data_IF_546472049131
#
_entry.id   IF_546472049131
#
_cell.length_a   1.000
_cell.length_b   1.000
_cell.length_c   1.000
_cell.angle_alpha   90.00
_cell.angle_beta   90.00
_cell.angle_gamma   90.00
#
_symmetry.space_group_name_H-M   'P 1'
#
loop_
_entity.id
_entity.type
_entity.pdbx_description
1 polymer ?
#
# COMPACT_ATOMS: atom_id res chain seq x y z
N UNK A 1 -23.56 -5.82 26.18
CA UNK A 1 -23.71 -6.79 25.15
C UNK A 1 -22.13 -6.84 25.30
N UNK A 2 -21.94 -8.58 24.91
CA UNK A 2 -20.66 -9.24 24.65
C UNK A 2 -20.74 -9.31 23.18
N UNK A 3 -19.75 -8.41 22.86
CA UNK A 3 -19.82 -8.81 21.70
C UNK A 3 -18.48 -10.32 21.24
N UNK A 4 -19.29 -11.19 20.43
CA UNK A 4 -18.09 -12.47 20.60
C UNK A 4 -16.45 -12.15 20.03
N UNK A 5 -15.75 -12.27 20.80
CA UNK A 5 -14.77 -12.24 20.28
C UNK A 5 -14.16 -12.67 18.59
N UNK A 6 -13.22 -11.89 18.49
CA UNK A 6 -12.50 -11.35 16.96
C UNK A 6 -12.32 -13.07 16.57
N UNK A 7 -12.84 -13.75 15.99
CA UNK A 7 -12.39 -14.66 15.03
C UNK A 7 -11.13 -14.87 14.20
N UNK A 8 -9.77 -14.58 14.51
CA UNK A 8 -9.04 -14.12 13.66
C UNK A 8 -8.91 -15.12 12.22
N UNK A 9 -8.50 -16.45 13.26
CA UNK A 9 -8.59 -17.92 11.97
C UNK A 9 -9.50 -17.87 10.85
N UNK A 10 -10.80 -17.93 11.51
CA UNK A 10 -12.00 -18.12 10.46
C UNK A 10 -11.63 -16.69 9.52
N UNK A 11 -11.68 -15.60 10.31
CA UNK A 11 -11.60 -14.61 9.21
C UNK A 11 -10.26 -14.38 8.14
N UNK A 12 -9.04 -15.01 8.80
CA UNK A 12 -7.58 -14.75 7.94
C UNK A 12 -8.01 -15.75 6.66
N UNK A 13 -8.63 -17.12 7.28
CA UNK A 13 -8.98 -18.16 6.55
C UNK A 13 -9.88 -17.33 5.02
N UNK A 14 -10.84 -16.59 5.71
CA UNK A 14 -11.92 -16.51 4.58
C UNK A 14 -11.41 -14.88 3.70
N UNK A 15 -10.26 -13.96 4.19
CA UNK A 15 -10.19 -13.18 3.58
C UNK A 15 -8.87 -13.70 2.24
N UNK A 16 -7.94 -15.21 2.32
CA UNK A 16 -7.38 -15.52 1.18
C UNK A 16 -8.26 -16.28 0.23
N UNK A 17 -8.25 -15.65 -1.00
CA UNK A 17 -8.67 -16.46 -2.25
C UNK A 17 -8.64 -18.03 -2.14
N UNK A 18 -9.58 -18.83 -2.49
CA UNK A 18 -9.23 -20.69 -2.21
C UNK A 18 -8.52 -20.58 -4.02
N UNK A 19 -8.37 -19.78 -5.06
CA UNK A 19 -7.75 -20.06 -6.59
C UNK A 19 -6.50 -19.11 -6.00
N UNK A 20 -5.98 -18.74 -5.10
CA UNK A 20 -5.16 -17.32 -4.84
C UNK A 20 -4.02 -17.79 -5.50
N UNK A 21 -3.30 -18.53 -5.57
CA UNK A 21 -2.15 -18.83 -6.60
C UNK A 21 -2.42 -19.20 -8.28
N UNK A 22 -3.52 -19.47 -8.44
CA UNK A 22 -3.89 -19.38 -9.68
C UNK A 22 -4.03 -17.68 -10.24
N UNK A 23 -4.90 -17.14 -9.55
CA UNK A 23 -5.19 -15.55 -9.76
C UNK A 23 -4.18 -15.01 -9.33
N UNK A 24 -3.19 -15.16 -8.51
CA UNK A 24 -1.98 -14.10 -8.48
C UNK A 24 -1.38 -14.67 -9.69
N UNK A 25 -1.30 -15.82 -10.43
CA UNK A 25 0.05 -15.93 -11.29
C UNK A 25 -1.13 -15.51 -13.06
N UNK A 26 -2.10 -15.65 -12.86
CA UNK A 26 -2.99 -14.89 -13.99
C UNK A 26 -2.60 -13.31 -13.93
N UNK A 27 -2.91 -12.59 -13.02
CA UNK A 27 -2.83 -11.52 -12.85
C UNK A 27 -1.11 -10.99 -12.90
N UNK A 28 -0.75 -11.73 -12.80
CA UNK A 28 0.70 -11.38 -11.94
C UNK A 28 2.10 -10.05 -12.99
N UNK A 29 1.28 -9.90 -14.45
CA UNK A 29 1.79 -9.02 -15.59
C UNK A 29 1.56 -7.48 -14.98
N UNK A 30 -0.19 -7.56 -14.85
CA UNK A 30 -0.95 -6.47 -14.58
C UNK A 30 -0.39 -6.06 -12.62
N UNK A 31 0.29 -6.67 -11.73
CA UNK A 31 0.11 -6.91 -10.41
C UNK A 31 1.22 -6.02 -10.53
N UNK A 32 2.72 -6.54 -11.41
CA UNK A 32 4.05 -6.40 -11.09
C UNK A 32 4.06 -4.72 -12.34
N UNK A 33 3.06 -4.58 -13.59
CA UNK A 33 3.29 -3.21 -14.30
C UNK A 33 2.94 -2.13 -13.53
N UNK A 34 1.33 -2.62 -12.33
CA UNK A 34 0.56 -1.68 -11.36
C UNK A 34 1.97 -1.19 -10.50
N UNK A 35 2.64 -2.04 -9.86
CA UNK A 35 3.36 -1.75 -9.03
C UNK A 35 4.43 -0.87 -9.08
N UNK A 36 4.98 -1.13 -10.41
CA UNK A 36 6.11 -0.57 -11.05
C UNK A 36 6.08 0.92 -11.50
N UNK A 37 4.55 1.21 -11.95
CA UNK A 37 4.33 2.45 -12.22
C UNK A 37 3.64 2.96 -11.15
N UNK A 38 3.23 2.73 -10.59
CA UNK A 38 3.00 3.49 -8.95
C UNK A 38 4.13 4.00 -8.21
N UNK A 39 5.12 3.47 -8.19
CA UNK A 39 6.35 3.29 -7.89
C UNK A 39 7.48 4.64 -8.49
N UNK A 40 7.50 4.50 -9.55
CA UNK A 40 7.88 5.40 -10.31
C UNK A 40 7.13 6.73 -9.88
N UNK A 41 5.98 6.93 -10.05
CA UNK A 41 5.29 8.14 -9.88
C UNK A 41 5.58 8.31 -7.93
N UNK A 42 5.66 7.83 -7.15
CA UNK A 42 5.08 8.41 -5.76
C UNK A 42 6.44 7.94 -5.17
N UNK A 43 7.56 7.23 -5.66
CA UNK A 43 9.25 7.37 -4.56
C UNK A 43 9.65 8.11 -4.93
N UNK A 44 9.88 9.26 -3.44
CA UNK A 44 10.62 10.74 -3.75
C UNK A 44 12.10 10.00 -3.31
N UNK A 45 13.01 10.88 -4.04
CA UNK A 45 14.36 10.76 -3.83
C UNK A 45 14.69 11.18 -2.50
N UNK A 46 16.12 10.74 -1.62
CA UNK A 46 15.89 10.93 -0.21
C UNK A 46 16.15 12.33 -0.35
N UNK A 47 16.84 13.05 -0.86
CA UNK A 47 17.50 14.77 -1.03
C UNK A 47 15.93 15.60 -1.00
N UNK A 48 14.59 15.02 -1.39
CA UNK A 48 13.62 15.80 -1.75
C UNK A 48 13.30 16.58 -0.18
N UNK A 49 12.91 17.67 0.02
CA UNK A 49 12.21 18.22 1.51
C UNK A 49 10.36 18.13 1.10
N UNK A 50 9.97 18.28 1.79
CA UNK A 50 8.51 17.88 1.90
C UNK A 50 7.36 18.99 1.17
N UNK A 51 8.19 19.78 0.57
CA UNK A 51 7.69 21.27 0.15
C UNK A 51 7.60 21.31 -1.71
N UNK A 52 8.38 20.12 -2.32
CA UNK A 52 9.04 19.77 -3.43
C UNK A 52 7.60 19.57 -4.06
N UNK A 53 8.22 20.17 -5.41
CA UNK A 53 6.47 19.80 -6.03
C UNK A 53 6.37 18.06 -6.73
N UNK A 54 7.72 17.29 -6.61
CA UNK A 54 7.38 15.96 -6.61
C UNK A 54 6.78 15.47 -5.78
N UNK A 55 6.30 15.79 -4.77
CA UNK A 55 5.59 15.44 -3.43
C UNK A 55 4.33 15.61 -3.68
N UNK A 56 3.53 16.72 -4.66
CA UNK A 56 2.61 17.45 -4.78
C UNK A 56 2.11 16.36 -5.76
N UNK A 57 3.20 16.04 -6.94
CA UNK A 57 2.81 15.07 -8.06
C UNK A 57 2.85 13.85 -7.43
N UNK A 58 3.31 13.05 -6.75
CA UNK A 58 3.15 11.84 -6.05
C UNK A 58 1.62 11.84 -5.33
N UNK A 59 1.31 12.63 -4.71
CA UNK A 59 0.21 12.85 -4.27
C UNK A 59 -0.90 12.48 -5.11
N UNK A 60 -1.39 13.80 -6.21
CA UNK A 60 -2.08 13.87 -6.97
C UNK A 60 -2.01 12.58 -7.81
N UNK A 61 -1.06 11.91 -7.81
CA UNK A 61 -0.91 10.54 -8.74
C UNK A 61 -1.92 9.59 -8.02
N UNK A 62 -1.23 9.21 -6.93
CA UNK A 62 -2.44 8.80 -5.78
C UNK A 62 -3.59 8.68 -5.49
N UNK A 63 -3.70 9.98 -5.49
CA UNK A 63 -5.51 10.37 -5.23
C UNK A 63 -6.27 10.00 -6.29
N UNK A 64 -5.78 10.18 -7.76
CA UNK A 64 -6.42 9.63 -9.00
C UNK A 64 -6.39 8.27 -9.26
N UNK A 65 -5.80 7.55 -8.52
CA UNK A 65 -5.70 6.57 -9.19
C UNK A 65 -6.58 5.65 -8.13
N UNK A 66 -6.77 6.10 -6.63
CA UNK A 66 -7.52 5.51 -5.52
C UNK A 66 -9.17 5.97 -6.40
N UNK A 67 -9.12 7.46 -6.64
CA UNK A 67 -10.62 8.01 -7.54
C UNK A 67 -11.15 6.93 -8.55
N UNK A 68 -10.11 6.94 -9.44
CA UNK A 68 -10.98 6.02 -10.19
C UNK A 68 -9.76 4.28 -10.80
N UNK A 69 -10.06 3.55 -9.84
CA UNK A 69 -9.26 2.57 -10.02
C UNK A 69 -9.43 1.73 -11.26
N UNK A 70 -8.36 1.27 -12.11
CA UNK A 70 -9.02 0.33 -12.98
C UNK A 70 -9.54 -0.75 -12.49
N UNK A 71 -9.04 -1.43 -11.75
CA UNK A 71 -9.93 -2.85 -11.09
C UNK A 71 -9.23 -2.45 -9.36
N UNK A 72 -9.79 -3.62 -8.78
CA UNK A 72 -9.89 -4.06 -7.35
C UNK A 72 -8.38 -4.32 -7.17
N UNK A 73 -7.53 -5.16 -7.60
CA UNK A 73 -6.12 -4.68 -7.51
C UNK A 73 -5.52 -3.52 -7.42
N UNK A 74 -5.35 -2.62 -8.60
CA UNK A 74 -4.53 -1.67 -8.44
C UNK A 74 -5.50 -0.22 -7.24
N UNK A 75 -6.33 -0.93 -6.77
CA UNK A 75 -6.87 -0.10 -5.91
C UNK A 75 -6.06 -0.24 -4.45
N UNK A 76 -6.40 -1.45 -3.82
CA UNK A 76 -5.49 -1.59 -2.91
C UNK A 76 -4.44 -1.92 -3.35
N UNK A 77 -3.31 -1.79 -4.00
CA UNK A 77 -2.09 -1.67 -4.40
C UNK A 77 -1.66 -0.21 -3.91
N UNK A 78 -2.96 1.39 -4.03
CA UNK A 78 -2.78 2.52 -4.13
C UNK A 78 -2.86 2.58 -2.77
N UNK A 79 -3.68 2.27 -1.74
CA UNK A 79 -3.91 1.86 -0.84
C UNK A 79 -2.29 2.11 0.02
N UNK A 80 -2.16 0.75 -0.09
CA UNK A 80 -0.44 0.33 0.50
C UNK A 80 0.66 1.53 0.24
N UNK A 81 0.68 1.84 -1.00
CA UNK A 81 1.77 2.85 -1.19
C UNK A 81 1.26 4.15 -0.70
N UNK A 82 -0.18 4.75 -0.62
CA UNK A 82 -0.56 5.72 0.18
C UNK A 82 -0.22 6.02 1.62
N UNK A 83 -0.14 4.31 2.28
CA UNK A 83 0.10 4.17 3.53
C UNK A 83 1.89 4.35 3.64
N UNK A 84 2.58 4.09 2.70
CA UNK A 84 4.72 4.23 2.39
C UNK A 84 4.33 6.18 2.47
N UNK A 85 3.73 6.03 1.25
CA UNK A 85 4.15 7.69 0.99
C UNK A 85 3.74 9.02 1.89
N UNK A 86 2.57 8.14 2.92
CA UNK A 86 2.30 9.13 3.80
C UNK A 86 2.90 8.82 5.34
N UNK A 87 3.73 7.70 5.22
CA UNK A 87 5.31 7.66 6.28
C UNK A 87 6.60 7.82 5.84
N UNK A 88 6.84 8.22 4.81
CA UNK A 88 7.86 8.61 4.50
C UNK A 88 7.78 10.03 4.52
N UNK A 89 6.55 10.71 3.77
CA UNK A 89 6.27 12.24 4.23
C UNK A 89 6.23 13.01 5.25
N UNK A 90 5.77 12.04 6.53
CA UNK A 90 6.23 12.31 8.20
C UNK A 90 7.26 12.68 8.20
N UNK A 91 7.78 11.89 7.85
CA UNK A 91 9.09 11.37 8.28
C UNK A 91 10.28 12.96 7.72
N UNK A 92 10.18 13.16 6.19
CA UNK A 92 10.69 14.11 5.36
C UNK A 92 10.81 15.62 6.17
N UNK A 93 8.94 15.52 6.62
CA UNK A 93 8.63 17.04 7.57
C UNK A 93 9.53 16.98 8.82
N UNK A 94 9.76 15.28 9.72
CA UNK A 94 10.23 15.59 10.26
C UNK A 94 11.91 16.62 10.30
N UNK A 95 12.45 16.01 9.21
CA UNK A 95 14.13 15.92 8.93
C UNK A 95 13.77 17.33 8.60
N UNK A 96 13.00 18.19 8.11
CA UNK A 96 12.38 19.12 7.24
C UNK A 96 12.55 20.03 8.59
N UNK A 97 11.74 19.92 9.79
CA UNK A 97 11.95 20.30 10.87
C UNK A 97 13.27 20.81 11.56
N UNK A 98 13.79 19.75 11.94
CA UNK A 98 15.05 19.81 12.51
C UNK A 98 15.91 20.39 12.13
N UNK A 99 16.01 21.07 10.36
CA UNK A 99 16.84 21.70 9.84
C UNK A 99 16.24 23.09 9.50
N UNK A 100 15.11 23.12 10.50
CA UNK A 100 14.73 24.68 10.49
C UNK A 100 13.78 24.97 9.33
N UNK A 101 13.96 24.05 8.12
CA UNK A 101 13.15 24.51 7.15
C UNK A 101 11.38 24.61 7.42
N UNK A 102 11.13 24.23 8.37
CA UNK A 102 9.34 24.60 8.79
C UNK A 102 9.68 24.72 10.36
N UNK A 103 8.93 25.79 10.20
CA UNK A 103 8.78 26.70 11.51
C UNK A 103 7.50 25.86 12.46
N UNK A 104 8.04 24.90 13.15
CA UNK A 104 7.59 24.15 14.84
C UNK A 104 6.23 25.27 15.05
N UNK A 105 4.92 25.04 15.01
CA UNK A 105 4.18 25.30 15.68
C UNK A 105 3.70 24.53 16.97
N UNK A 106 2.79 24.55 17.80
CA UNK A 106 2.52 23.97 19.14
C UNK A 106 1.57 22.79 18.69
N UNK A 107 0.82 23.21 17.92
CA UNK A 107 -0.39 22.50 17.33
C UNK A 107 -0.37 21.77 16.33
N UNK A 108 0.73 22.13 15.39
CA UNK A 108 1.00 21.50 14.08
C UNK A 108 2.17 19.93 14.46
N UNK A 109 1.22 18.88 14.64
CA UNK A 109 2.02 17.39 14.62
C UNK A 109 2.27 17.18 12.86
N UNK A 110 3.37 16.33 12.83
CA UNK A 110 3.89 15.93 11.46
C UNK A 110 2.72 15.04 10.19
N UNK A 111 1.73 14.77 11.52
CA UNK A 111 0.31 14.22 10.28
C UNK A 111 -0.61 15.25 9.47
N UNK A 112 -0.76 16.50 11.18
CA UNK A 112 -1.42 17.41 10.75
C UNK A 112 -0.96 17.93 9.03
N UNK A 113 0.32 18.49 9.21
CA UNK A 113 0.83 19.12 7.88
C UNK A 113 0.78 18.51 6.73
N UNK A 114 1.57 16.69 6.97
CA UNK A 114 1.19 15.82 6.04
C UNK A 114 0.01 15.62 5.18
N UNK A 115 -1.60 16.07 6.74
CA UNK A 115 -2.80 16.17 5.65
C UNK A 115 -2.74 17.43 4.66
N UNK A 116 -2.38 18.53 5.17
CA UNK A 116 -2.75 19.63 4.58
C UNK A 116 -2.00 20.23 3.41
N UNK A 117 -0.63 19.25 3.17
CA UNK A 117 -0.16 19.02 2.34
C UNK A 117 -0.53 18.08 0.94
N UNK A 118 -1.51 16.80 2.02
CA UNK A 118 -2.16 16.19 0.77
C UNK A 118 -3.57 17.12 -0.09
N UNK A 119 -4.18 17.90 1.20
CA UNK A 119 -5.60 18.66 0.95
C UNK A 119 -5.00 19.62 -0.02
N UNK A 120 -3.82 20.70 -0.39
CA UNK A 120 -3.30 21.33 -0.48
C UNK A 120 -3.12 20.47 -2.75
N UNK A 121 -2.14 19.69 -2.41
CA UNK A 121 -2.07 18.79 -4.14
C UNK A 121 -3.32 18.40 -4.44
N UNK A 122 -4.39 18.00 -4.01
CA UNK A 122 -5.41 17.22 -4.28
C UNK A 122 -6.55 18.22 -4.33
N UNK A 123 -6.80 19.55 -4.27
CA UNK A 123 -7.75 20.57 -3.86
C UNK A 123 -9.09 20.11 -3.42
N UNK A 124 -8.96 18.76 -2.24
CA UNK A 124 -10.07 18.42 -1.17
C UNK A 124 -10.05 19.63 -0.59
N UNK A 125 -10.81 20.07 0.25
CA UNK A 125 -11.50 20.64 1.42
C UNK A 125 -11.98 19.96 2.04
N UNK A 126 -12.13 18.58 2.70
CA UNK A 126 -12.77 17.71 3.48
C UNK A 126 -11.70 16.93 4.77
N UNK A 127 -10.81 17.66 5.30
CA UNK A 127 -9.88 17.29 6.46
C UNK A 127 -10.59 15.90 6.55
N UNK A 128 -11.50 15.20 7.57
CA UNK A 128 -11.92 14.26 7.53
C UNK A 128 -11.86 13.34 6.90
N UNK A 129 -12.30 13.51 5.35
CA UNK A 129 -11.91 12.29 4.24
C UNK A 129 -10.55 11.99 3.77
N UNK A 130 -9.86 12.88 4.16
CA UNK A 130 -8.06 12.86 3.73
C UNK A 130 -8.02 11.95 5.44
N UNK A 131 -8.31 12.14 5.71
CA UNK A 131 -7.89 11.04 7.76
C UNK A 131 -8.39 10.15 7.38
N UNK A 132 -9.60 9.74 7.14
CA UNK A 132 -9.91 8.73 6.78
C UNK A 132 -9.34 7.28 5.48
N UNK A 133 -9.25 8.73 4.61
CA UNK A 133 -7.98 7.36 3.59
C UNK A 133 -7.10 7.40 4.07
N UNK A 134 -6.24 8.18 4.95
CA UNK A 134 -5.49 7.71 5.31
C UNK A 134 -5.20 6.99 6.26
N UNK A 135 -6.13 6.91 7.01
CA UNK A 135 -6.77 5.57 8.03
C UNK A 135 -7.17 4.31 7.38
N UNK A 136 -7.74 4.12 6.58
CA UNK A 136 -7.84 3.25 5.80
C UNK A 136 -6.63 2.37 4.77
N UNK A 137 -5.81 3.73 4.05
CA UNK A 137 -4.81 2.97 3.82
C UNK A 137 -3.49 2.19 4.38
N UNK A 138 -3.23 2.67 5.93
CA UNK A 138 -2.70 2.28 6.74
C UNK A 138 -3.52 0.79 7.55
N UNK A 139 -4.63 0.57 6.96
CA UNK A 139 -5.21 -0.50 7.38
C UNK A 139 -4.89 -1.57 6.15
N UNK A 140 -5.20 -1.45 5.27
CA UNK A 140 -4.81 -2.12 4.20
C UNK A 140 -2.93 -2.64 4.01
N UNK A 141 -2.20 -1.51 4.15
CA UNK A 141 -0.90 -1.69 4.01
C UNK A 141 -0.45 -3.04 5.18
N UNK A 142 -1.34 -2.57 6.63
CA UNK A 142 -1.10 -3.67 7.96
C UNK A 142 -1.43 -5.45 7.64
N UNK A 143 -2.53 -4.39 6.80
CA UNK A 143 -3.16 -6.60 6.29
C UNK A 143 -2.06 -7.71 6.24
N UNK A 144 -1.65 -7.53 4.39
CA UNK A 144 -0.52 -8.71 3.85
C UNK A 144 0.56 -8.70 5.13
N UNK A 145 0.98 -7.87 6.14
CA UNK A 145 2.37 -7.90 6.98
C UNK A 145 3.37 -7.26 6.01
N UNK A 146 4.58 -7.77 6.05
CA UNK A 146 5.52 -7.26 5.31
C UNK A 146 5.58 -7.66 3.46
N UNK A 147 4.44 -8.01 3.29
CA UNK A 147 4.43 -8.36 1.55
C UNK A 147 3.30 -8.10 0.96
N UNK A 148 3.88 -6.78 0.77
CA UNK A 148 2.35 -5.93 0.18
C UNK A 148 1.47 -6.43 -0.60
N UNK A 149 1.97 -7.21 -1.52
CA UNK A 149 1.05 -7.99 -3.05
C UNK A 149 0.70 -8.72 -2.57
N UNK A 150 0.73 -9.30 -1.60
CA UNK A 150 -0.36 -10.53 -1.17
C UNK A 150 -2.08 -9.91 -1.01
N UNK A 151 -2.09 -9.25 -0.76
CA UNK A 151 -3.47 -7.85 -0.60
C UNK A 151 -3.87 -8.17 -2.10
N UNK A 152 -3.38 -8.72 -2.92
CA UNK A 152 -4.02 -8.80 -4.77
C UNK A 152 -4.73 -10.15 -4.38
N UNK A 153 -4.65 -11.33 -4.22
CA UNK A 153 -5.04 -12.54 -3.55
C UNK A 153 -6.03 -12.62 -2.81
N UNK A 154 -6.44 -11.51 -1.85
CA UNK A 154 -7.41 -11.41 -1.31
C UNK A 154 -8.97 -11.01 -1.74
N UNK A 155 -10.11 -11.64 -0.98
CA UNK A 155 -11.71 -11.69 -1.61
C UNK A 155 -12.23 -10.51 -0.95
N UNK A 156 -13.67 -10.12 -1.13
CA UNK A 156 -14.21 -8.81 -0.94
C UNK A 156 -14.47 -9.11 0.45
N UNK A 157 -14.35 -9.72 1.30
CA UNK A 157 -13.99 -9.99 2.41
C UNK A 157 -13.25 -8.58 2.88
N UNK A 158 -11.99 -8.47 2.84
CA UNK A 158 -11.19 -7.46 3.25
C UNK A 158 -11.51 -6.17 3.38
N UNK A 159 -12.09 -5.93 2.28
CA UNK A 159 -12.85 -4.39 2.19
C UNK A 159 -13.74 -4.24 3.33
N UNK A 160 -14.60 -5.03 3.99
CA UNK A 160 -15.85 -5.57 4.83
C UNK A 160 -14.77 -5.85 6.14
N UNK A 161 -14.00 -5.68 6.51
CA UNK A 161 -13.26 -5.72 7.46
C UNK A 161 -12.41 -4.70 7.67
N UNK A 162 -11.67 -4.26 6.79
CA UNK A 162 -11.27 -2.86 6.95
C UNK A 162 -11.94 -1.60 6.93
N UNK A 163 -13.31 -1.53 6.44
CA UNK A 163 -14.18 -0.86 6.68
C UNK A 163 -14.59 -0.54 7.88
N UNK A 164 -14.41 -1.99 8.75
CA UNK A 164 -15.23 -1.83 10.18
C UNK A 164 -14.71 -0.86 11.08
N UNK A 165 -15.74 -0.01 11.70
CA UNK A 165 -15.04 1.13 12.72
C UNK A 165 -14.33 0.22 13.86
N UNK A 166 -14.54 -0.80 15.03
CA UNK A 166 -14.27 -1.46 15.79
C UNK A 166 -13.15 -2.30 15.39
N UNK A 167 -12.58 -2.49 14.19
CA UNK A 167 -10.92 -3.26 14.10
C UNK A 167 -10.00 -2.13 14.62
N UNK A 168 -9.15 -2.75 15.82
CA UNK A 168 -7.79 -2.29 16.29
C UNK A 168 -6.82 -2.96 15.38
N UNK A 169 -6.11 -2.26 15.70
CA UNK A 169 -4.18 -2.62 15.22
C UNK A 169 -4.00 -3.76 15.50
N UNK A 170 -4.49 -4.42 17.23
CA UNK A 170 -4.02 -5.46 17.69
C UNK A 170 -4.42 -6.71 16.79
N UNK A 171 -5.69 -6.21 16.14
CA UNK A 171 -6.68 -7.39 15.66
C UNK A 171 -6.00 -7.66 13.81
N UNK A 172 -5.52 -6.36 13.66
CA UNK A 172 -4.85 -5.96 12.29
C UNK A 172 -3.43 -6.70 12.38
N UNK A 173 -3.06 -6.50 13.06
CA UNK A 173 -1.39 -7.58 12.96
C UNK A 173 -1.40 -8.84 14.09
N UNK A 174 -2.40 -9.53 14.54
CA UNK A 174 -2.89 -10.92 14.59
C UNK A 174 -3.61 -11.51 13.15
N UNK A 175 -4.25 -10.74 12.06
CA UNK A 175 -4.48 -11.09 11.30
C UNK A 175 -3.44 -11.22 10.33
N UNK A 176 -2.75 -10.39 10.26
CA UNK A 176 -1.30 -10.46 9.21
C UNK A 176 -0.44 -11.48 9.93
N UNK A 177 -0.36 -11.84 11.18
CA UNK A 177 0.18 -12.86 11.52
C UNK A 177 -0.57 -14.30 11.28
N UNK A 178 -1.40 -14.09 11.13
CA UNK A 178 -2.27 -15.78 10.94
C UNK A 178 -2.49 -15.62 9.13
N UNK A 179 -2.41 -14.62 8.68
CA UNK A 179 -2.17 -14.77 7.18
C UNK A 179 -1.21 -15.48 6.67
N UNK A 180 -0.10 -14.94 7.02
CA UNK A 180 1.28 -15.45 7.13
C UNK A 180 1.42 -16.91 7.33
N UNK A 181 0.67 -17.74 8.58
CA UNK A 181 0.42 -18.80 8.85
C UNK A 181 -0.56 -19.62 7.72
N UNK A 182 -1.22 -19.33 7.55
CA UNK A 182 -1.92 -20.40 6.38
C UNK A 182 -1.99 -19.86 4.97
N UNK A 183 -1.32 -18.76 4.83
CA UNK A 183 -1.31 -18.58 3.20
C UNK A 183 -0.15 -19.79 2.64
N UNK A 184 -0.20 -20.27 1.14
CA UNK A 184 0.97 -20.94 0.63
C UNK A 184 2.30 -20.49 0.72
N UNK A 185 3.76 -21.12 1.08
CA UNK A 185 4.18 -20.47 1.16
C UNK A 185 4.81 -19.81 -0.17
N UNK A 186 4.53 -20.79 -0.94
CA UNK A 186 4.67 -20.53 -2.40
C UNK A 186 4.43 -18.63 -3.03
N UNK A 187 3.30 -18.74 -2.93
CA UNK A 187 2.36 -17.36 -2.98
C UNK A 187 3.31 -16.01 -2.11
N UNK A 188 3.33 -16.27 -0.84
CA UNK A 188 4.18 -15.76 0.08
C UNK A 188 5.61 -15.50 -0.58
N UNK A 189 6.29 -15.85 -1.38
CA UNK A 189 7.70 -15.97 -2.07
C UNK A 189 7.41 -15.23 -3.14
N UNK A 190 6.50 -15.70 -4.09
CA UNK A 190 6.38 -14.68 -5.66
C UNK A 190 5.98 -13.48 -5.61
N UNK A 191 4.94 -13.09 -4.16
CA UNK A 191 4.79 -12.11 -3.67
C UNK A 191 5.29 -11.12 -3.18
N UNK A 192 6.75 -11.74 -2.79
CA UNK A 192 7.93 -11.26 -2.17
C UNK A 192 8.84 -10.53 -3.43
N UNK A 193 9.16 -11.53 -4.28
CA UNK A 193 9.98 -11.48 -5.64
C UNK A 193 9.48 -10.53 -6.42
N UNK A 194 7.97 -10.53 -6.83
CA UNK A 194 7.33 -9.43 -8.11
C UNK A 194 6.91 -7.95 -7.02
N UNK A 195 7.30 -8.07 -5.31
CA UNK A 195 7.40 -6.50 -5.05
C UNK A 195 8.95 -6.50 -4.91
N UNK A 196 9.91 -6.77 -4.79
CA UNK A 196 11.25 -6.42 -4.87
C UNK A 196 11.88 -6.45 -6.47
N UNK A 197 11.20 -7.15 -7.32
CA UNK A 197 11.32 -6.71 -8.87
C UNK A 197 11.24 -5.45 -8.90
N UNK A 198 10.18 -5.03 -8.77
CA UNK A 198 9.53 -3.55 -9.22
C UNK A 198 9.98 -2.35 -8.97
N UNK A 199 10.57 -2.92 -7.06
CA UNK A 199 11.39 -2.02 -6.65
C UNK A 199 13.15 -1.84 -6.79
N UNK A 200 13.51 -2.84 -7.31
CA UNK A 200 14.81 -2.38 -8.16
C UNK A 200 14.74 -2.03 -9.29
N UNK A 201 13.49 -2.16 -9.80
CA UNK A 201 13.32 -1.59 -11.65
C UNK A 201 12.92 -0.05 -11.75
N UNK A 202 12.76 0.32 -10.31
CA UNK A 202 12.55 2.17 -10.42
C UNK A 202 13.76 2.61 -9.79
N UNK A 203 14.55 1.97 -9.47
CA UNK A 203 16.14 2.46 -8.93
C UNK A 203 17.09 2.58 -9.61
N UNK A 204 16.95 1.49 -10.88
CA UNK A 204 17.89 1.05 -11.59
C UNK A 204 17.54 1.18 -13.21
N UNK A 205 16.11 1.38 -13.38
CA UNK A 205 16.26 1.95 -14.95
C UNK A 205 14.83 2.11 -15.27
N UNK A 206 13.92 2.19 -16.62
CA UNK A 206 12.81 2.00 -16.71
C UNK A 206 11.86 1.93 -16.17
N UNK A 207 10.89 2.45 -15.08
CA UNK A 207 9.76 1.44 -14.10
C UNK A 207 9.39 0.41 -14.64
N UNK A 208 9.13 0.12 -16.11
CA UNK A 208 8.54 -0.87 -16.45
C UNK A 208 9.09 -1.35 -17.81
N UNK A 209 9.59 -2.12 -17.92
CA UNK A 209 10.22 -3.21 -19.38
C UNK A 209 9.46 -4.10 -19.68
N UNK A 210 8.46 -4.65 -20.33
CA UNK A 210 7.68 -5.31 -20.91
C UNK A 210 8.48 -6.67 -21.16
N UNK A 211 9.97 -7.00 -21.65
CA UNK A 211 11.02 -7.88 -21.61
C UNK A 211 10.92 -8.60 -20.38
N UNK A 212 11.38 -7.79 -19.17
CA UNK A 212 11.50 -7.89 -18.15
C UNK A 212 10.12 -8.32 -16.81
N UNK A 213 9.59 -8.07 -17.70
CA UNK A 213 7.66 -8.60 -17.14
C UNK A 213 7.60 -9.81 -17.28
N UNK A 214 7.75 -10.27 -18.47
CA UNK A 214 7.39 -12.15 -19.07
C UNK A 214 8.70 -12.94 -18.62
N UNK A 215 9.74 -12.29 -18.01
CA UNK A 215 10.89 -13.11 -17.58
C UNK A 215 10.69 -13.34 -15.77
N UNK A 216 10.00 -12.29 -15.43
CA UNK A 216 9.25 -12.69 -13.70
C UNK A 216 7.70 -13.22 -14.09
N UNK A 217 7.33 -13.08 -14.84
CA UNK A 217 5.95 -13.77 -14.86
C UNK A 217 6.37 -15.06 -15.42
N UNK A 218 7.25 -15.56 -15.96
CA UNK A 218 7.87 -16.76 -16.18
C UNK A 218 8.34 -17.61 -14.96
N UNK A 219 9.00 -16.93 -14.35
CA UNK A 219 9.74 -16.74 -12.64
C UNK A 219 8.31 -17.43 -11.89
N UNK A 220 7.55 -16.71 -11.84
CA UNK A 220 6.61 -16.66 -10.76
C UNK A 220 5.41 -17.75 -10.91
N UNK A 221 5.37 -18.07 -12.34
CA UNK A 221 4.85 -19.63 -12.69
C UNK A 221 5.80 -20.97 -12.57
N UNK A 222 6.66 -20.84 -12.62
CA UNK A 222 7.63 -21.78 -11.60
C UNK A 222 7.74 -22.14 -10.23
N UNK A 223 7.37 -20.72 -9.45
CA UNK A 223 6.97 -20.68 -8.18
C UNK A 223 5.90 -21.29 -8.14
N UNK A 224 4.52 -21.69 -8.42
CA UNK A 224 3.32 -21.74 -8.18
C UNK A 224 2.91 -23.07 -8.71
N UNK A 225 3.66 -23.75 -9.67
CA UNK A 225 3.75 -24.76 -10.00
C UNK A 225 4.32 -25.94 -9.07
#
# INVERSE_FOLDING_TARGET
>A
MNTAPFQVDVVAQALIRNDAMQHFAENCESIHKGWALLLDKTTLPDNTTCTDSRVVDAIRALDNIIKCPGNNIHLRIAYVQLARMMTCLKEKIRDDRRHGLIVSKRSQRDATVAINLYLGATGRTDREEVRELTRLSNRWAALPGRYPLLLTTFTDVAERIINKTGITNHNLKALAEEICRVCPTALIVASDYVAKDAELAVRSGPAYDPGRAQEVLAQVKKMLT
#
